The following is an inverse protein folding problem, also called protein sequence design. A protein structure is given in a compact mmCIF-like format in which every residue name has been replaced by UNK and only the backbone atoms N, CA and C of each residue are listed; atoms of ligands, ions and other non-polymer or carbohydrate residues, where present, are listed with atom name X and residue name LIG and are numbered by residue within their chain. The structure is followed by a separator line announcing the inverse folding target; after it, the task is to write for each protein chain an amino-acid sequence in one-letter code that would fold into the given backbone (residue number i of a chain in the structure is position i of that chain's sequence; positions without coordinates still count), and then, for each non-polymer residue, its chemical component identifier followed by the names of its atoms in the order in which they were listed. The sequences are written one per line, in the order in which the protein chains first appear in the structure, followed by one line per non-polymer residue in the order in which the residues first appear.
data_IF_773530161533
#
_entry.id   IF_773530161533
#
_cell.length_a   1.000
_cell.length_b   1.000
_cell.length_c   1.000
_cell.angle_alpha   90.00
_cell.angle_beta   90.00
_cell.angle_gamma   90.00
#
_symmetry.space_group_name_H-M   'P 1'
#
loop_
_entity.id
_entity.type
_entity.pdbx_description
1 polymer ?
#
# COMPACT_ATOMS: atom_id res chain seq x y z
N UNK A 1 -0.61 5.96 17.24
CA UNK A 1 -1.88 6.50 17.71
C UNK A 1 -2.07 6.74 19.25
N UNK A 2 -1.41 5.93 19.62
CA UNK A 2 -1.56 5.72 21.47
C UNK A 2 -0.78 7.16 22.03
N UNK A 3 0.66 7.01 21.57
CA UNK A 3 0.62 8.12 21.89
C UNK A 3 -0.06 9.44 22.09
N UNK A 4 -1.04 10.35 20.81
CA UNK A 4 -2.00 11.03 21.31
C UNK A 4 -2.76 10.65 21.73
N UNK A 5 -3.11 9.62 22.37
CA UNK A 5 -4.27 9.76 23.04
C UNK A 5 -3.39 9.58 24.70
N UNK A 6 -2.49 9.66 25.08
CA UNK A 6 -1.54 9.79 26.07
C UNK A 6 -1.45 11.20 26.95
N UNK A 7 -1.44 11.92 25.34
CA UNK A 7 -0.89 13.61 25.35
C UNK A 7 -2.62 14.13 25.41
N UNK A 8 -3.24 13.47 24.95
CA UNK A 8 -4.71 13.93 24.99
C UNK A 8 -5.09 13.52 26.83
N UNK A 9 -4.68 12.70 27.43
CA UNK A 9 -4.89 12.36 28.94
C UNK A 9 -4.46 13.16 29.82
N UNK A 10 -2.85 13.54 29.58
CA UNK A 10 -2.37 14.67 30.04
C UNK A 10 -2.90 15.97 29.90
N UNK A 11 -3.33 16.62 28.43
CA UNK A 11 -3.75 17.66 28.37
C UNK A 11 -5.54 18.12 29.13
N UNK A 12 -6.20 17.08 29.36
CA UNK A 12 -7.14 16.62 29.77
C UNK A 12 -7.21 17.21 31.35
N UNK A 13 -6.20 16.51 32.50
CA UNK A 13 -5.69 16.80 33.42
C UNK A 13 -5.40 18.10 33.80
N UNK A 14 -4.31 18.56 32.91
CA UNK A 14 -4.24 20.04 33.23
C UNK A 14 -5.61 21.03 32.93
N UNK A 15 -6.56 20.70 32.04
CA UNK A 15 -6.99 21.71 32.03
C UNK A 15 -8.30 21.20 32.92
N UNK A 16 -8.24 20.25 33.94
CA UNK A 16 -9.57 20.03 35.25
C UNK A 16 -8.26 21.11 35.99
N UNK A 17 -7.01 20.66 36.13
CA UNK A 17 -6.41 21.70 37.59
C UNK A 17 -6.59 23.17 37.06
N UNK A 18 -6.32 23.64 36.34
CA UNK A 18 -6.49 24.82 35.80
C UNK A 18 -8.44 25.32 36.49
N UNK A 19 -9.07 24.56 35.81
CA UNK A 19 -10.57 24.62 36.03
C UNK A 19 -10.72 25.15 35.11
N UNK A 20 -10.32 25.46 33.49
CA UNK A 20 -10.65 25.65 32.24
C UNK A 20 -11.86 25.09 31.92
N UNK A 21 -12.06 23.92 32.33
CA UNK A 21 -13.51 22.82 32.02
C UNK A 21 -14.36 23.83 32.66
N UNK A 22 -14.91 24.12 34.00
CA UNK A 22 -15.59 24.44 34.87
C UNK A 22 -15.63 25.95 34.22
N UNK A 23 -14.90 26.62 33.39
CA UNK A 23 -15.03 28.40 32.95
C UNK A 23 -15.52 27.88 31.66
N UNK A 24 -15.20 27.07 30.83
CA UNK A 24 -16.32 26.74 29.66
C UNK A 24 -17.71 26.22 30.25
N UNK A 25 -18.32 25.83 31.38
CA UNK A 25 -19.25 25.48 31.43
C UNK A 25 -20.10 27.28 32.09
N UNK A 26 -19.43 27.60 32.50
CA UNK A 26 -19.59 29.39 33.31
C UNK A 26 -19.82 30.01 32.02
N UNK A 27 -19.20 29.99 31.08
CA UNK A 27 -19.44 30.80 29.43
C UNK A 27 -20.88 30.35 28.98
N UNK A 28 -21.63 29.07 29.35
CA UNK A 28 -22.97 28.54 28.61
C UNK A 28 -23.68 29.41 29.86
N UNK A 29 -23.33 29.54 30.79
CA UNK A 29 -24.90 30.01 31.99
C UNK A 29 -24.88 31.16 31.85
N UNK A 30 -23.55 32.01 31.24
CA UNK A 30 -23.80 33.47 31.13
C UNK A 30 -24.45 33.82 29.80
N UNK A 31 -24.20 32.93 28.50
CA UNK A 31 -24.71 33.14 27.95
C UNK A 31 -26.24 32.43 27.28
N UNK A 32 -26.66 31.95 28.56
CA UNK A 32 -28.16 31.69 28.12
C UNK A 32 -29.08 33.07 29.43
N UNK A 33 -27.76 33.66 30.41
CA UNK A 33 -28.46 34.70 31.15
C UNK A 33 -28.26 35.99 29.89
N UNK A 34 -27.82 36.08 28.96
CA UNK A 34 -27.47 37.22 28.37
C UNK A 34 -28.62 37.18 27.43
N UNK A 35 -28.85 35.95 26.81
CA UNK A 35 -29.69 35.74 25.81
C UNK A 35 -31.20 36.02 26.48
N UNK A 36 -31.46 35.42 27.76
CA UNK A 36 -32.50 36.03 28.29
C UNK A 36 -33.08 37.19 28.57
N UNK A 37 -31.49 37.88 29.27
CA UNK A 37 -31.72 39.61 29.32
C UNK A 37 -32.08 40.34 28.23
N UNK A 38 -31.95 39.98 27.14
CA UNK A 38 -31.47 40.13 25.98
C UNK A 38 -33.82 40.93 25.50
N UNK A 39 -34.42 39.51 25.83
CA UNK A 39 -35.77 38.68 25.70
C UNK A 39 -36.34 39.77 25.99
N UNK A 40 -37.65 40.48 25.45
CA UNK A 40 -38.62 41.41 25.76
C UNK A 40 -39.68 40.93 26.91
N UNK A 41 -40.68 41.74 27.20
CA UNK A 41 -41.41 41.41 28.51
C UNK A 41 -42.29 40.33 28.13
N UNK A 42 -42.37 40.04 26.93
CA UNK A 42 -43.44 39.05 26.48
C UNK A 42 -43.27 37.88 26.46
N UNK A 43 -42.15 37.45 27.06
CA UNK A 43 -42.10 35.83 27.32
C UNK A 43 -42.46 35.10 28.67
N UNK A 44 -43.16 36.41 29.83
CA UNK A 44 -43.50 35.88 30.87
C UNK A 44 -42.61 36.08 32.02
N UNK A 45 -42.68 34.91 32.83
CA UNK A 45 -41.85 34.68 33.49
C UNK A 45 -40.17 34.45 33.11
N UNK A 46 -39.56 35.42 33.09
CA UNK A 46 -37.91 35.17 32.71
C UNK A 46 -36.91 34.47 33.88
N UNK A 47 -37.47 34.44 35.05
CA UNK A 47 -36.79 33.03 36.04
C UNK A 47 -36.63 31.77 35.80
N UNK A 48 -38.28 31.58 35.34
CA UNK A 48 -38.24 29.88 34.94
C UNK A 48 -37.70 30.00 33.89
N UNK A 49 -38.34 30.41 32.57
CA UNK A 49 -37.22 30.17 31.31
C UNK A 49 -35.95 29.77 31.41
N UNK A 50 -35.32 31.44 31.92
CA UNK A 50 -33.73 30.81 32.35
C UNK A 50 -33.03 29.89 32.59
N UNK A 51 -34.13 29.37 33.85
CA UNK A 51 -33.75 28.02 34.64
C UNK A 51 -34.14 27.08 33.59
N UNK A 52 -35.31 26.89 33.00
CA UNK A 52 -35.61 25.54 32.17
C UNK A 52 -34.52 25.47 31.03
N UNK A 53 -33.93 26.78 30.19
CA UNK A 53 -33.10 26.58 29.29
C UNK A 53 -31.30 26.20 29.76
N UNK A 54 -31.21 26.81 31.00
CA UNK A 54 -30.22 26.56 31.35
C UNK A 54 -29.49 25.41 31.86
N UNK A 55 -30.75 24.79 32.52
CA UNK A 55 -30.47 23.45 32.76
C UNK A 55 -30.42 22.06 31.23
N UNK A 56 -30.95 22.64 30.54
CA UNK A 56 -30.94 21.85 29.35
C UNK A 56 -29.80 21.94 28.61
N UNK A 57 -29.34 23.40 28.97
CA UNK A 57 -27.81 23.54 28.21
C UNK A 57 -26.63 22.53 28.78
N UNK A 58 -27.02 23.16 30.04
CA UNK A 58 -25.93 22.53 31.17
C UNK A 58 -25.69 20.81 31.01
N UNK A 59 -27.06 20.44 30.65
CA UNK A 59 -27.23 18.54 30.76
C UNK A 59 -26.85 18.26 29.32
N UNK A 60 -27.28 18.93 28.61
CA UNK A 60 -26.09 18.71 27.12
C UNK A 60 -24.55 18.75 27.09
N UNK A 61 -24.33 20.54 27.38
CA UNK A 61 -22.69 20.12 27.74
C UNK A 61 -22.27 18.97 28.79
N UNK A 62 -22.71 18.80 29.69
CA UNK A 62 -22.41 17.74 30.98
C UNK A 62 -22.24 16.41 29.93
N UNK A 63 -23.16 15.83 29.19
CA UNK A 63 -22.80 15.30 28.16
C UNK A 63 -22.33 15.06 27.58
N UNK A 64 -21.24 16.01 26.97
CA UNK A 64 -20.74 16.08 25.53
C UNK A 64 -19.50 16.08 26.44
N UNK A 65 -19.15 16.50 27.66
CA UNK A 65 -18.17 16.94 28.04
C UNK A 65 -17.57 14.66 28.92
N UNK A 66 -18.67 14.88 29.15
CA UNK A 66 -18.70 13.26 29.83
C UNK A 66 -18.00 12.15 28.87
N UNK A 67 -18.78 12.37 27.43
CA UNK A 67 -18.39 10.95 26.34
C UNK A 67 -16.99 11.54 25.84
N UNK A 68 -17.15 13.14 25.49
CA UNK A 68 -16.08 13.08 24.11
C UNK A 68 -14.89 14.14 25.14
N UNK A 69 -14.77 14.39 26.09
CA UNK A 69 -13.33 14.96 27.02
C UNK A 69 -12.90 14.07 27.89
N UNK A 70 -13.64 13.76 28.92
CA UNK A 70 -12.98 12.22 29.81
C UNK A 70 -12.18 11.48 29.34
N UNK A 71 -11.55 10.96 29.37
CA UNK A 71 -10.96 9.79 29.49
C UNK A 71 -11.05 8.55 29.89
N UNK A 72 -12.02 8.03 30.24
CA UNK A 72 -12.20 6.75 30.82
C UNK A 72 -11.85 5.76 30.50
N UNK A 73 -12.32 5.57 29.51
CA UNK A 73 -11.68 3.72 28.46
C UNK A 73 -10.67 3.58 27.88
N UNK A 74 -9.92 2.36 28.45
CA UNK A 74 -8.59 1.82 28.19
C UNK A 74 -8.42 1.62 26.72
N UNK A 75 -7.62 2.45 25.98
CA UNK A 75 -7.12 1.88 24.52
C UNK A 75 -6.53 0.51 24.66
N UNK A 76 -7.37 -0.21 24.01
CA UNK A 76 -6.55 -1.40 23.20
C UNK A 76 -5.80 -1.89 22.06
N UNK A 77 -4.88 -1.33 21.68
CA UNK A 77 -4.76 -1.78 20.05
C UNK A 77 -4.50 -3.22 19.53
N UNK A 78 -5.29 -3.72 18.87
CA UNK A 78 -5.33 -5.02 18.50
C UNK A 78 -4.88 -4.84 17.29
N UNK A 79 -3.58 -5.41 16.93
CA UNK A 79 -2.83 -5.88 16.30
C UNK A 79 -3.08 -6.79 15.02
N UNK A 80 -3.89 -5.99 13.64
CA UNK A 80 -4.29 -6.99 12.87
C UNK A 80 -3.23 -7.84 12.32
N UNK A 81 -3.10 -9.45 12.21
CA UNK A 81 -2.67 -10.47 11.99
C UNK A 81 -2.82 -10.62 10.47
N UNK A 82 -2.33 -9.59 9.17
CA UNK A 82 -1.98 -10.06 8.32
C UNK A 82 -1.85 -11.84 7.95
N UNK A 83 -3.17 -12.23 7.30
CA UNK A 83 -2.84 -13.67 6.46
C UNK A 83 -1.74 -13.46 5.68
N UNK A 84 -0.39 -13.69 5.48
CA UNK A 84 0.47 -13.32 4.39
C UNK A 84 0.08 -13.89 3.56
N UNK A 85 -0.76 -15.55 3.20
CA UNK A 85 -0.76 -16.57 2.44
C UNK A 85 -2.28 -16.39 1.79
N UNK A 86 -2.72 -15.66 2.25
CA UNK A 86 -4.03 -14.87 1.27
C UNK A 86 -3.37 -13.77 0.76
N UNK A 87 -2.96 -12.21 1.51
CA UNK A 87 -2.15 -11.00 0.99
C UNK A 87 -1.89 -11.70 -0.30
N UNK A 88 -0.69 -12.47 -0.36
CA UNK A 88 0.16 -12.49 -1.43
C UNK A 88 -0.40 -13.19 -2.49
N UNK A 89 -1.26 -13.51 -2.23
CA UNK A 89 -2.61 -14.18 -3.25
C UNK A 89 -3.34 -12.94 -4.09
N UNK A 90 -3.42 -12.32 -3.12
CA UNK A 90 -4.83 -10.78 -3.49
C UNK A 90 -3.67 -9.77 -3.92
N UNK A 91 -2.83 -9.83 -3.57
CA UNK A 91 -1.77 -8.20 -3.38
C UNK A 91 -2.61 -7.27 -2.41
N UNK A 92 -3.31 -7.36 -1.47
CA UNK A 92 -3.77 -6.68 -0.71
C UNK A 92 -3.81 -7.06 0.99
N UNK A 93 -3.35 -6.21 1.77
CA UNK A 93 -3.48 -6.89 2.89
C UNK A 93 -5.00 -7.48 3.82
N UNK A 94 -4.80 -9.15 3.84
CA UNK A 94 -5.97 -9.07 4.14
C UNK A 94 -5.81 -10.01 5.41
N UNK A 95 -6.69 -9.42 6.50
CA UNK A 95 -6.90 -9.82 8.32
C UNK A 95 -7.33 -11.47 8.18
N UNK A 96 -6.72 -12.11 9.09
CA UNK A 96 -6.96 -13.27 9.46
C UNK A 96 -7.58 -13.04 10.90
N UNK A 97 -7.59 -12.32 11.56
CA UNK A 97 -8.46 -11.96 12.93
C UNK A 97 -7.01 -10.58 13.32
N UNK A 98 -7.41 -10.40 14.45
CA UNK A 98 -6.78 -9.65 15.47
C UNK A 98 -6.43 -10.47 16.40
N UNK A 99 -5.13 -10.26 16.68
CA UNK A 99 -4.03 -10.77 17.91
C UNK A 99 -4.37 -9.94 19.45
N UNK A 100 -5.01 -10.04 20.40
CA UNK A 100 -4.77 -9.21 21.61
C UNK A 100 -3.11 -8.94 21.74
N UNK A 101 -2.86 -7.93 21.14
CA UNK A 101 -1.20 -8.25 21.73
C UNK A 101 -1.50 -6.88 22.37
N UNK A 102 -0.89 -7.38 24.14
CA UNK A 102 -1.06 -6.36 25.09
C UNK A 102 0.32 -4.95 25.03
N UNK A 103 -0.13 -4.78 23.96
CA UNK A 103 0.69 -3.45 23.50
C UNK A 103 -0.49 -1.53 23.94
N UNK A 104 -1.24 -2.22 24.57
CA UNK A 104 -1.84 -1.38 25.48
C UNK A 104 -1.19 -0.05 26.36
N UNK A 105 0.13 -0.36 26.53
CA UNK A 105 1.08 0.23 27.04
C UNK A 105 1.85 1.22 26.23
N UNK A 106 2.01 2.18 26.66
CA UNK A 106 3.12 3.44 26.57
C UNK A 106 4.32 3.62 27.61
N UNK A 107 5.61 3.21 27.71
CA UNK A 107 6.01 3.25 28.97
C UNK A 107 5.72 2.85 30.14
N UNK A 108 4.66 2.01 29.95
CA UNK A 108 4.45 1.13 31.01
C UNK A 108 3.03 2.12 31.94
N UNK A 109 2.16 2.71 31.31
CA UNK A 109 1.06 3.39 31.75
C UNK A 109 -0.16 3.31 30.35
N UNK A 110 -0.58 2.90 30.81
CA UNK A 110 -2.12 2.16 30.53
C UNK A 110 -2.80 3.93 29.75
N UNK A 111 -3.08 3.96 28.37
CA UNK A 111 -3.90 4.58 27.54
C UNK A 111 -5.34 4.85 27.52
N UNK A 112 -5.79 5.86 28.40
CA UNK A 112 -7.26 5.69 28.09
C UNK A 112 -7.79 7.14 27.35
N UNK A 113 -8.66 6.71 26.72
CA UNK A 113 -9.32 7.57 25.64
C UNK A 113 -10.57 8.08 25.72
N UNK A 114 -11.67 8.90 25.42
CA UNK A 114 -12.75 9.17 25.68
C UNK A 114 -13.87 8.02 24.93
N UNK A 115 -15.38 7.61 25.41
CA UNK A 115 -15.70 6.51 24.50
C UNK A 115 -16.34 7.44 23.51
N UNK A 116 -16.10 8.51 23.24
CA UNK A 116 -17.08 8.64 21.73
C UNK A 116 -16.20 8.60 20.88
N UNK A 117 -14.83 8.84 21.25
CA UNK A 117 -14.10 8.43 19.98
C UNK A 117 -13.29 7.28 20.28
N UNK A 118 -13.55 6.49 20.82
CA UNK A 118 -13.31 4.74 21.08
C UNK A 118 -14.47 4.02 19.96
N UNK A 119 -15.54 4.54 20.24
CA UNK A 119 -16.60 4.16 19.23
C UNK A 119 -16.89 4.77 17.94
N UNK A 120 -16.28 5.72 17.38
CA UNK A 120 -15.98 6.25 16.33
C UNK A 120 -14.44 5.71 15.38
N UNK A 121 -13.74 5.28 15.88
CA UNK A 121 -12.70 4.32 15.70
C UNK A 121 -12.79 3.22 15.49
N UNK A 122 -13.75 2.29 15.98
CA UNK A 122 -14.01 0.99 16.28
C UNK A 122 -15.37 0.86 14.69
N UNK A 123 -16.00 1.91 14.40
CA UNK A 123 -16.80 1.63 13.15
C UNK A 123 -16.06 1.92 12.36
N UNK A 124 -14.59 3.06 11.93
CA UNK A 124 -13.78 3.16 11.38
C UNK A 124 -13.62 2.01 10.80
N UNK A 125 -13.01 1.39 12.23
CA UNK A 125 -12.17 0.47 11.66
C UNK A 125 -13.07 -0.93 11.03
N UNK A 126 -14.31 -1.10 11.53
CA UNK A 126 -15.39 -2.30 10.77
C UNK A 126 -15.61 -1.86 9.54
N UNK A 127 -16.01 -0.19 9.19
CA UNK A 127 -16.27 -0.12 7.54
C UNK A 127 -14.90 -0.18 6.88
N UNK A 128 -13.68 -0.29 6.99
CA UNK A 128 -12.99 0.13 6.23
C UNK A 128 -12.17 -1.61 6.21
N UNK A 129 -12.39 -2.42 7.32
CA UNK A 129 -12.10 -3.88 7.04
C UNK A 129 -13.26 -4.91 5.90
N UNK A 130 -14.70 -3.83 6.41
CA UNK A 130 -15.55 -4.71 5.50
C UNK A 130 -15.07 -3.95 3.79
N UNK A 131 -15.14 -3.08 3.82
CA UNK A 131 -14.75 -2.38 2.27
C UNK A 131 -13.51 -3.41 1.51
N UNK A 132 -12.19 -3.32 2.96
CA UNK A 132 -11.50 -4.19 1.78
C UNK A 132 -11.39 -5.65 1.72
N UNK A 133 -12.91 -6.21 2.39
CA UNK A 133 -13.04 -7.51 2.28
C UNK A 133 -13.94 -7.87 0.82
N UNK A 134 -14.70 -6.84 0.54
CA UNK A 134 -15.68 -6.61 -0.87
C UNK A 134 -14.77 -6.82 -2.39
N UNK A 135 -13.40 -6.08 -1.82
CA UNK A 135 -12.90 -6.23 -2.88
C UNK A 135 -12.32 -7.64 -3.65
N UNK A 136 -12.98 -7.63 -4.96
CA UNK A 136 -12.55 -9.23 -5.30
C UNK A 136 -11.07 -9.57 -5.59
N UNK A 137 -10.72 -10.55 -5.21
CA UNK A 137 -9.37 -10.60 -5.08
C UNK A 137 -9.23 -11.60 -6.60
N UNK A 138 -9.23 -10.80 -8.02
CA UNK A 138 -9.02 -11.17 -9.30
C UNK A 138 -7.93 -10.77 -9.62
N UNK A 139 -6.74 -11.25 -9.76
CA UNK A 139 -5.62 -10.68 -9.97
C UNK A 139 -5.71 -10.78 -12.00
N UNK A 140 -5.89 -8.70 -12.28
CA UNK A 140 -5.86 -8.59 -13.49
C UNK A 140 -4.97 -8.99 -14.21
N UNK A 141 -4.20 -10.03 -14.55
CA UNK A 141 -3.33 -9.88 -15.48
C UNK A 141 -3.16 -8.74 -16.57
N UNK A 142 -4.04 -8.47 -17.07
CA UNK A 142 -4.18 -7.46 -18.32
C UNK A 142 -4.06 -5.86 -17.75
N UNK A 143 -4.00 -5.50 -16.76
CA UNK A 143 -4.05 -4.45 -16.02
C UNK A 143 -2.41 -4.46 -15.59
N UNK A 144 -2.09 -5.46 -14.85
CA UNK A 144 -0.68 -5.07 -14.34
C UNK A 144 0.19 -4.95 -15.72
N UNK A 145 0.37 -6.09 -16.65
CA UNK A 145 0.68 -5.75 -18.17
C UNK A 145 0.82 -4.99 -18.40
N UNK A 146 -0.62 -3.86 -18.52
CA UNK A 146 -0.83 -2.35 -18.84
C UNK A 146 0.35 -1.48 -17.96
N UNK A 147 0.62 -1.44 -16.45
CA UNK A 147 1.48 -0.66 -15.49
C UNK A 147 2.53 -1.35 -16.19
N UNK A 148 3.04 -2.74 -16.67
CA UNK A 148 4.50 -2.93 -16.93
C UNK A 148 4.52 -2.28 -18.33
N UNK A 149 3.85 -2.00 -18.80
CA UNK A 149 4.11 -1.11 -20.16
C UNK A 149 4.75 -0.14 -20.20
N UNK A 150 4.20 0.56 -19.06
CA UNK A 150 4.56 2.11 -18.59
C UNK A 150 5.55 1.98 -17.43
N UNK A 151 6.39 1.14 -17.42
CA UNK A 151 7.82 1.21 -16.97
C UNK A 151 8.90 1.15 -18.25
N UNK A 152 9.23 3.04 -18.49
CA UNK A 152 9.82 3.35 -19.40
C UNK A 152 11.58 3.21 -18.24
N UNK A 153 12.16 2.46 -19.50
CA UNK A 153 13.79 2.90 -19.16
C UNK A 153 14.61 4.60 -19.05
N UNK A 154 14.58 4.92 -18.40
CA UNK A 154 14.65 6.19 -18.05
C UNK A 154 16.46 6.66 -18.58
N UNK A 155 17.38 5.71 -18.99
CA UNK A 155 18.44 6.23 -19.68
C UNK A 155 18.24 5.62 -21.18
N UNK A 156 18.79 6.62 -21.84
CA UNK A 156 18.91 6.10 -23.52
C UNK A 156 19.60 5.21 -23.87
N UNK A 157 20.91 5.10 -23.24
CA UNK A 157 22.07 4.14 -23.19
C UNK A 157 21.58 2.73 -23.13
N UNK A 158 20.71 2.41 -21.93
CA UNK A 158 20.11 1.12 -21.63
C UNK A 158 19.15 0.45 -22.64
N UNK A 159 18.42 1.89 -22.63
CA UNK A 159 17.13 1.18 -23.61
C UNK A 159 17.49 0.60 -24.86
N UNK A 160 18.62 1.12 -25.49
CA UNK A 160 19.85 0.79 -26.56
C UNK A 160 20.38 -0.80 -25.86
N UNK A 161 20.78 -0.64 -25.25
CA UNK A 161 21.87 -2.04 -25.19
C UNK A 161 20.82 -2.99 -24.76
N UNK A 162 18.98 -2.63 -24.23
CA UNK A 162 18.19 -3.98 -23.93
C UNK A 162 17.73 -3.85 -25.34
N UNK A 163 17.27 -3.08 -25.90
CA UNK A 163 16.75 -3.23 -27.60
C UNK A 163 17.73 -4.35 -28.41
N UNK A 164 19.19 -3.99 -28.42
CA UNK A 164 20.11 -5.07 -29.15
C UNK A 164 20.06 -5.96 -28.68
N UNK A 165 20.06 -6.22 -27.57
CA UNK A 165 20.02 -7.60 -26.31
C UNK A 165 18.46 -8.11 -27.02
N UNK A 166 17.41 -7.36 -26.70
CA UNK A 166 16.50 -8.61 -27.31
C UNK A 166 15.96 -8.89 -28.82
N UNK A 167 16.67 -8.40 -30.05
CA UNK A 167 17.03 -8.66 -30.84
C UNK A 167 17.95 -9.27 -31.07
N UNK A 168 19.30 -9.25 -31.12
CA UNK A 168 20.38 -10.21 -31.29
C UNK A 168 20.11 -11.50 -30.31
N UNK A 169 20.01 -11.77 -29.39
CA UNK A 169 19.68 -13.00 -28.47
C UNK A 169 18.85 -13.18 -28.80
N UNK A 170 17.97 -12.25 -27.88
CA UNK A 170 15.93 -13.36 -27.10
C UNK A 170 15.39 -13.81 -28.70
N UNK A 171 15.38 -13.09 -29.37
CA UNK A 171 14.23 -13.16 -30.53
C UNK A 171 14.75 -14.45 -31.37
N UNK A 172 16.04 -14.47 -31.28
CA UNK A 172 16.95 -15.41 -32.18
C UNK A 172 16.72 -17.23 -31.66
N UNK A 173 17.46 -16.79 -30.19
CA UNK A 173 17.21 -18.08 -29.38
C UNK A 173 15.84 -18.54 -29.55
N UNK A 174 14.63 -17.81 -29.28
CA UNK A 174 13.23 -17.99 -29.13
C UNK A 174 12.79 -19.01 -30.87
N UNK A 175 13.11 -18.14 -31.84
CA UNK A 175 13.07 -18.62 -33.36
C UNK A 175 13.87 -19.81 -33.71
N UNK A 176 14.93 -20.34 -32.91
CA UNK A 176 16.30 -21.64 -33.08
C UNK A 176 15.59 -22.40 -32.10
N UNK A 177 14.78 -21.92 -31.46
CA UNK A 177 14.03 -22.90 -29.87
C UNK A 177 13.08 -23.70 -30.94
N UNK A 178 12.14 -22.55 -31.75
CA UNK A 178 11.09 -22.92 -32.78
C UNK A 178 11.66 -23.97 -33.95
N UNK A 179 12.37 -23.58 -34.45
CA UNK A 179 12.88 -24.59 -35.61
C UNK A 179 13.76 -25.88 -35.09
N UNK A 180 14.08 -26.03 -33.79
CA UNK A 180 14.98 -27.24 -32.97
C UNK A 180 13.44 -28.03 -32.31
N UNK A 181 12.24 -27.74 -31.96
CA UNK A 181 11.08 -28.17 -31.09
C UNK A 181 10.62 -29.16 -32.81
N UNK A 182 10.62 -28.79 -34.03
CA UNK A 182 10.26 -29.57 -35.40
C UNK A 182 11.01 -30.52 -35.56
N UNK A 183 12.29 -30.57 -34.66
CA UNK A 183 13.14 -31.63 -35.17
C UNK A 183 13.94 -32.79 -33.51
N UNK A 184 12.69 -32.47 -33.15
CA UNK A 184 12.02 -32.95 -31.47
C UNK A 184 13.88 -32.76 -30.82
N UNK A 185 13.87 -31.49 -30.65
CA UNK A 185 15.29 -30.95 -29.38
C UNK A 185 14.90 -30.29 -28.88
N UNK A 186 13.49 -30.26 -28.55
CA UNK A 186 12.80 -29.55 -27.68
C UNK A 186 11.79 -29.63 -26.83
N UNK A 187 11.65 -29.51 -25.63
CA UNK A 187 10.29 -30.24 -24.82
C UNK A 187 9.46 -29.21 -24.49
N UNK A 188 8.11 -29.64 -24.32
CA UNK A 188 7.37 -29.12 -23.54
C UNK A 188 7.68 -28.10 -22.68
N UNK A 189 8.05 -29.21 -21.93
CA UNK A 189 8.99 -28.91 -20.49
C UNK A 189 9.93 -27.21 -20.67
N UNK A 190 10.70 -27.32 -22.04
CA UNK A 190 11.45 -26.12 -22.26
C UNK A 190 10.69 -24.75 -22.14
N UNK A 191 9.62 -25.06 -23.38
CA UNK A 191 8.71 -23.93 -23.45
C UNK A 191 8.19 -23.33 -22.44
N UNK A 192 7.74 -24.49 -21.56
CA UNK A 192 7.13 -23.61 -20.33
C UNK A 192 8.50 -22.85 -19.77
N UNK A 193 9.56 -23.05 -19.37
CA UNK A 193 10.73 -22.57 -19.29
C UNK A 193 11.32 -21.83 -19.89
N UNK A 194 10.70 -21.22 -21.08
CA UNK A 194 11.11 -20.30 -21.93
C UNK A 194 10.42 -19.17 -22.12
N UNK A 195 9.42 -18.94 -21.14
CA UNK A 195 7.85 -18.25 -21.27
C UNK A 195 8.69 -16.73 -21.39
N UNK A 196 9.43 -16.37 -20.87
CA UNK A 196 10.27 -14.56 -20.96
C UNK A 196 11.91 -14.36 -21.38
N UNK A 197 12.10 -13.45 -21.01
CA UNK A 197 13.41 -13.22 -21.71
C UNK A 197 14.53 -14.08 -20.76
N UNK A 198 14.58 -14.00 -19.33
CA UNK A 198 15.14 -14.77 -18.19
C UNK A 198 14.68 -15.84 -18.14
N UNK A 199 14.09 -16.53 -18.91
CA UNK A 199 13.76 -18.00 -18.96
C UNK A 199 14.82 -18.74 -18.41
N UNK A 200 14.53 -19.82 -17.47
CA UNK A 200 15.92 -20.51 -16.52
C UNK A 200 16.47 -21.28 -18.06
N UNK A 201 15.74 -21.90 -19.30
CA UNK A 201 15.73 -22.60 -20.33
C UNK A 201 16.80 -21.02 -21.61
N UNK A 202 16.90 -20.23 -21.62
CA UNK A 202 17.86 -19.41 -22.14
C UNK A 202 18.87 -19.37 -21.54
N UNK A 203 18.90 -18.88 -19.79
CA UNK A 203 19.91 -18.51 -19.28
C UNK A 203 20.85 -19.77 -19.43
N UNK A 204 20.27 -21.29 -19.27
CA UNK A 204 20.95 -22.79 -19.19
C UNK A 204 21.38 -23.20 -20.60
N UNK A 205 22.01 -24.20 -20.74
CA UNK A 205 22.29 -24.82 -21.94
C UNK A 205 22.17 -26.14 -22.38
N UNK A 206 21.72 -26.42 -23.91
CA UNK A 206 21.28 -27.23 -24.25
C UNK A 206 22.01 -27.92 -25.60
N UNK A 207 22.88 -29.09 -25.29
CA UNK A 207 23.68 -29.82 -25.81
C UNK A 207 23.36 -29.99 -27.37
N UNK A 208 21.75 -30.76 -26.99
CA UNK A 208 21.70 -31.12 -28.43
C UNK A 208 21.27 -30.18 -29.46
N UNK A 209 21.15 -29.04 -29.36
CA UNK A 209 20.83 -27.58 -29.81
C UNK A 209 21.25 -26.29 -29.36
N UNK A 210 22.61 -25.84 -28.90
CA UNK A 210 22.90 -25.23 -28.39
C UNK A 210 22.80 -23.55 -28.74
N UNK A 211 22.37 -23.14 -30.14
CA UNK A 211 21.64 -21.86 -30.50
C UNK A 211 20.78 -21.19 -30.35
N UNK A 212 19.78 -22.56 -29.28
CA UNK A 212 18.39 -22.20 -28.66
C UNK A 212 18.51 -21.43 -27.14
N UNK A 213 19.46 -21.12 -27.07
CA UNK A 213 20.16 -21.03 -25.41
C UNK A 213 20.99 -19.34 -25.89
N UNK A 214 21.11 -18.58 -24.56
CA UNK A 214 22.45 -17.32 -24.15
C UNK A 214 23.40 -17.70 -24.53
N UNK A 215 23.68 -18.92 -24.08
CA UNK A 215 25.41 -19.57 -24.18
C UNK A 215 25.75 -19.87 -25.32
N UNK A 216 24.88 -20.58 -26.30
CA UNK A 216 25.35 -20.99 -27.64
C UNK A 216 25.44 -19.32 -28.73
N UNK A 217 24.84 -18.53 -28.22
CA UNK A 217 24.37 -17.30 -29.14
C UNK A 217 25.49 -16.67 -29.11
N UNK A 218 25.98 -15.46 -30.28
CA UNK A 218 26.90 -14.42 -29.89
C UNK A 218 26.18 -13.20 -30.42
N UNK A 219 26.67 -12.08 -30.16
CA UNK A 219 26.20 -10.87 -30.31
C UNK A 219 27.15 -10.46 -31.91
N UNK A 220 25.78 -9.76 -32.75
CA UNK A 220 26.34 -9.67 -34.23
C UNK A 220 27.08 -7.84 -34.53
N UNK A 221 26.57 -7.17 -33.49
CA UNK A 221 27.20 -5.92 -32.87
C UNK A 221 27.99 -5.75 -32.35
N UNK A 222 28.80 -4.32 -31.65
CA UNK A 222 29.38 -4.09 -30.99
C UNK A 222 28.75 -3.62 -29.76
N UNK A 223 29.10 -4.47 -28.33
CA UNK A 223 28.17 -4.57 -27.25
C UNK A 223 29.41 -3.33 -26.37
N UNK A 224 28.59 -2.74 -26.03
CA UNK A 224 29.17 -1.18 -24.90
C UNK A 224 29.83 -1.53 -24.64
N UNK A 225 31.42 -0.89 -24.34
CA UNK A 225 32.15 -1.66 -22.65
C UNK A 225 32.57 -3.20 -22.29
N UNK A 226 32.09 -3.93 -23.67
CA UNK A 226 32.59 -5.44 -23.91
C UNK A 226 33.99 -5.09 -25.01
N UNK A 227 34.78 -5.54 -24.94
CA UNK A 227 36.21 -5.38 -25.79
C UNK A 227 36.46 -6.48 -26.57
N UNK A 228 36.83 -5.85 -27.85
CA UNK A 228 36.53 -6.81 -29.03
C UNK A 228 37.80 -7.51 -28.70
N UNK A 229 37.55 -8.95 -29.24
CA UNK A 229 39.04 -10.33 -29.57
C UNK A 229 38.99 -10.59 -30.74
N UNK A 230 39.37 -10.49 -31.38
CA UNK A 230 40.13 -11.10 -32.74
C UNK A 230 39.56 -12.84 -32.90
N UNK A 231 40.10 -13.31 -31.96
CA UNK A 231 40.20 -14.68 -31.77
C UNK A 231 38.41 -15.06 -31.72
N UNK A 232 37.61 -14.59 -30.79
CA UNK A 232 36.57 -14.61 -30.63
C UNK A 232 35.28 -14.13 -31.32
N UNK A 233 35.44 -12.93 -31.94
CA UNK A 233 34.59 -12.11 -32.64
C UNK A 233 35.09 -12.51 -34.17
N UNK A 234 35.69 -12.51 -34.53
CA UNK A 234 36.02 -12.38 -36.24
C UNK A 234 35.28 -13.53 -36.74
N UNK A 235 34.96 -14.84 -35.87
CA UNK A 235 34.47 -16.28 -36.89
C UNK A 235 32.89 -15.55 -36.98
N UNK A 236 32.51 -15.01 -36.03
CA UNK A 236 31.16 -14.53 -36.19
C UNK A 236 30.64 -13.29 -36.99
N UNK A 237 31.69 -12.29 -37.02
CA UNK A 237 31.17 -11.36 -37.99
C UNK A 237 31.56 -12.01 -39.25
N UNK A 238 32.49 -12.93 -39.97
CA UNK A 238 32.59 -13.78 -40.82
C UNK A 238 31.29 -14.72 -41.45
N UNK A 239 30.38 -15.17 -40.29
CA UNK A 239 29.05 -15.97 -40.40
C UNK A 239 28.29 -15.24 -40.86
N UNK A 240 28.28 -13.67 -40.38
CA UNK A 240 27.02 -13.06 -40.96
C UNK A 240 27.09 -11.77 -41.70
N UNK A 241 28.37 -11.78 -42.12
CA UNK A 241 28.93 -11.00 -43.90
C UNK A 241 28.19 -11.46 -44.78
N UNK A 242 28.53 -12.93 -44.75
CA UNK A 242 28.12 -13.44 -45.93
C UNK A 242 26.49 -13.77 -46.22
N UNK A 243 25.74 -13.14 -45.27
CA UNK A 243 23.96 -12.68 -45.93
C UNK A 243 23.97 -11.54 -46.37
N UNK A 244 24.75 -11.57 -47.89
CA UNK A 244 24.37 -10.37 -48.73
C UNK A 244 22.97 -11.02 -49.26
N UNK A 245 22.13 -9.51 -49.44
CA UNK A 245 20.80 -9.38 -49.28
C UNK A 245 20.95 -9.89 -51.21
N UNK A 246 20.44 -10.81 -51.77
CA UNK A 246 20.24 -11.18 -53.07
C UNK A 246 19.56 -9.71 -53.33
N UNK A 247 19.67 -9.08 -54.13
CA UNK A 247 19.08 -7.53 -54.56
C UNK A 247 18.28 -8.46 -56.13
#
# INVERSE_FOLDING_TARGET
ALTSWQISGKIFMILNQTGLIVFMLAVIVFQVWFDVAQEGEDEGNKGLLSMNRTEVKLMLAGLVCFFAVIPMYPVNVNTLVMDQNASESCGVGISSGATHSDQSSLNGELVHAPIWWVLWHSISQGLTNAAVSSVPCHYDVERSMLKLSQIDIKSEQLRQETQDFYEQCYTRARLMMKAAARKERVTQNDFDNANWIGGSYFLGYNLAAPETTYNGLQAENIVFNFPYNAERDDPVQQKYRRTAIDT
#
